data_IF_633923076058
#
_entry.id   IF_633923076058
#
_cell.length_a   1.000
_cell.length_b   1.000
_cell.length_c   1.000
_cell.angle_alpha   90.00
_cell.angle_beta   90.00
_cell.angle_gamma   90.00
#
_symmetry.space_group_name_H-M   'P 1'
#
loop_
_entity.id
_entity.type
_entity.pdbx_description
1 polymer ?
#
# COMPACT_ATOMS: atom_id res chain seq x y z
N UNK A 1 25.54 10.67 -16.68
CA UNK A 1 25.33 9.94 -15.57
C UNK A 1 24.62 10.63 -14.69
N UNK A 2 23.05 10.20 -14.41
CA UNK A 2 22.12 10.16 -13.97
C UNK A 2 22.19 10.49 -12.13
N UNK A 3 21.93 10.98 -10.99
CA UNK A 3 21.76 10.46 -10.13
C UNK A 3 21.44 9.23 -9.41
N UNK A 4 20.03 8.90 -10.62
CA UNK A 4 19.44 7.39 -10.17
C UNK A 4 20.18 6.18 -10.82
N UNK A 5 21.43 6.31 -11.85
CA UNK A 5 22.78 5.55 -11.93
C UNK A 5 23.11 4.90 -11.17
N UNK A 6 23.88 6.30 -9.96
CA UNK A 6 24.50 5.32 -8.88
C UNK A 6 23.84 5.12 -7.88
N UNK A 7 22.58 5.18 -7.72
CA UNK A 7 21.52 3.98 -7.03
C UNK A 7 21.72 2.67 -7.25
N UNK A 8 21.51 2.58 -8.54
CA UNK A 8 21.51 1.43 -8.99
C UNK A 8 22.93 0.42 -8.84
N UNK A 9 24.10 1.54 -9.27
CA UNK A 9 25.30 0.58 -9.00
C UNK A 9 25.89 0.26 -7.62
N UNK A 10 25.12 1.17 -6.76
CA UNK A 10 25.58 0.51 -5.48
C UNK A 10 24.65 -0.71 -4.73
N UNK A 11 23.03 -0.86 -5.37
CA UNK A 11 22.35 -1.55 -4.91
C UNK A 11 22.46 -3.07 -5.35
N UNK A 12 22.92 -3.32 -7.28
CA UNK A 12 22.81 -4.41 -7.62
C UNK A 12 24.15 -5.46 -7.27
N UNK A 13 24.68 -5.70 -6.05
CA UNK A 13 25.30 -6.46 -5.62
C UNK A 13 25.20 -8.40 -5.43
N UNK A 14 23.77 -8.44 -5.51
CA UNK A 14 23.51 -9.86 -4.79
C UNK A 14 22.46 -10.49 -5.96
N UNK A 15 22.56 -11.13 -6.78
CA UNK A 15 21.47 -12.04 -7.43
C UNK A 15 20.59 -13.35 -6.64
N UNK A 16 18.99 -13.28 -6.62
CA UNK A 16 18.28 -13.93 -6.17
C UNK A 16 17.57 -15.02 -7.06
N UNK A 17 17.53 -16.43 -7.31
CA UNK A 17 17.05 -17.31 -8.45
C UNK A 17 15.26 -16.90 -8.49
N UNK A 18 14.97 -17.43 -9.44
CA UNK A 18 13.65 -17.02 -10.45
C UNK A 18 12.82 -18.18 -10.23
N UNK A 19 11.02 -17.66 -10.11
CA UNK A 19 10.25 -18.32 -10.34
C UNK A 19 9.23 -16.89 -10.60
N UNK A 20 8.39 -17.22 -11.82
CA UNK A 20 7.56 -16.34 -12.81
C UNK A 20 6.03 -17.21 -12.77
N UNK A 21 5.57 -16.76 -12.23
CA UNK A 21 3.76 -16.71 -12.67
C UNK A 21 2.87 -15.24 -12.53
N UNK A 22 2.81 -15.17 -13.48
CA UNK A 22 1.99 -13.83 -13.54
C UNK A 22 0.68 -13.81 -13.93
N UNK A 23 -0.79 -13.08 -13.40
CA UNK A 23 -1.77 -12.98 -13.77
C UNK A 23 -2.03 -11.72 -14.04
N UNK A 24 -2.95 -11.89 -15.23
CA UNK A 24 -3.59 -10.69 -15.70
C UNK A 24 -4.09 -9.67 -14.99
N UNK A 25 -4.11 -9.61 -13.79
CA UNK A 25 -4.75 -8.61 -12.87
C UNK A 25 -3.41 -7.96 -12.13
N UNK A 26 -2.60 -8.39 -12.05
CA UNK A 26 -1.17 -7.61 -11.72
C UNK A 26 0.11 -8.05 -12.32
N UNK A 27 0.57 -7.18 -12.97
CA UNK A 27 1.95 -6.98 -13.65
C UNK A 27 2.95 -6.80 -12.42
N UNK A 28 3.85 -7.80 -12.23
CA UNK A 28 5.36 -7.59 -11.90
C UNK A 28 6.55 -7.35 -12.96
N UNK A 29 6.84 -5.80 -12.74
CA UNK A 29 7.90 -5.03 -13.40
C UNK A 29 8.58 -4.98 -12.60
N UNK A 30 10.14 -4.95 -13.22
CA UNK A 30 11.08 -4.36 -12.90
C UNK A 30 11.71 -3.20 -13.37
N UNK A 31 11.13 -1.69 -12.60
CA UNK A 31 11.38 -1.03 -13.76
C UNK A 31 12.52 0.04 -12.79
N UNK A 32 13.25 0.50 -13.84
CA UNK A 32 14.21 1.20 -13.72
C UNK A 32 13.81 2.79 -12.81
N UNK A 33 14.14 3.20 -11.97
CA UNK A 33 14.26 4.58 -11.53
C UNK A 33 12.68 5.50 -12.19
N UNK A 34 13.69 5.50 -13.42
CA UNK A 34 12.96 6.48 -14.29
C UNK A 34 11.99 5.76 -14.81
N UNK A 35 11.66 4.41 -14.85
CA UNK A 35 10.29 3.77 -15.53
C UNK A 35 9.29 4.23 -14.02
N UNK A 36 10.01 3.86 -13.28
CA UNK A 36 8.99 4.33 -11.99
C UNK A 36 8.12 5.49 -11.71
N UNK A 37 9.62 6.58 -11.93
CA UNK A 37 8.68 7.76 -12.22
C UNK A 37 7.95 8.36 -13.26
N UNK A 38 8.38 8.03 -14.55
CA UNK A 38 8.17 7.92 -15.83
C UNK A 38 6.45 7.21 -15.83
N UNK A 39 6.05 6.46 -14.77
CA UNK A 39 4.52 6.28 -14.43
C UNK A 39 3.54 7.16 -14.43
N UNK A 40 3.82 8.32 -13.81
CA UNK A 40 3.27 9.56 -13.78
C UNK A 40 2.52 9.13 -11.96
N UNK A 41 3.64 9.01 -10.82
CA UNK A 41 4.00 8.64 -9.87
C UNK A 41 2.73 10.17 -9.75
N UNK A 42 1.17 9.12 -9.33
CA UNK A 42 0.19 10.16 -8.65
C UNK A 42 0.21 9.87 -7.57
N UNK A 43 1.16 10.92 -6.73
CA UNK A 43 1.67 11.17 -4.99
C UNK A 43 2.39 9.92 -4.99
N UNK A 44 3.84 9.97 -5.19
CA UNK A 44 4.83 9.26 -4.53
C UNK A 44 5.52 10.37 -3.21
N UNK A 45 5.26 9.94 -2.27
CA UNK A 45 5.58 11.21 -1.12
C UNK A 45 6.63 10.24 -0.14
N UNK A 46 6.95 9.09 -0.69
CA UNK A 46 7.70 7.44 0.51
C UNK A 46 8.90 8.31 0.37
N UNK A 47 9.80 7.52 -0.81
CA UNK A 47 11.06 7.40 -1.56
C UNK A 47 11.48 8.60 -2.46
N UNK A 48 10.86 8.93 -3.19
CA UNK A 48 10.48 10.20 -4.37
C UNK A 48 9.36 11.06 -4.11
N UNK A 49 9.84 12.60 -4.53
CA UNK A 49 8.58 13.64 -4.15
C UNK A 49 8.76 14.41 -6.03
N UNK A 50 8.15 14.96 -6.19
CA UNK A 50 8.07 16.34 -7.26
C UNK A 50 9.30 17.13 -6.87
N UNK A 51 9.74 17.56 -7.94
CA UNK A 51 10.95 18.58 -7.40
C UNK A 51 10.21 19.92 -8.10
N UNK A 52 9.38 19.96 -8.80
CA UNK A 52 8.13 21.54 -9.09
C UNK A 52 7.45 21.71 -7.57
N UNK A 53 7.31 20.59 -6.16
CA UNK A 53 6.78 20.66 -5.37
C UNK A 53 5.40 21.05 -6.02
N UNK A 54 4.53 20.45 -6.67
CA UNK A 54 3.42 20.21 -7.25
C UNK A 54 2.75 19.06 -6.77
N UNK A 55 1.62 18.43 -7.00
CA UNK A 55 0.76 17.49 -6.64
C UNK A 55 1.27 16.45 -7.14
N UNK A 56 1.30 16.54 -8.66
CA UNK A 56 1.32 15.79 -9.81
C UNK A 56 2.82 15.98 -10.43
N UNK A 57 3.52 15.31 -10.74
CA UNK A 57 5.12 15.72 -11.81
C UNK A 57 4.38 15.96 -13.20
N UNK A 58 5.01 17.25 -13.20
CA UNK A 58 5.09 17.98 -14.39
C UNK A 58 5.53 17.45 -15.82
N UNK A 59 6.21 16.34 -15.87
CA UNK A 59 6.87 15.68 -16.67
C UNK A 59 8.13 14.66 -15.99
N UNK A 60 8.72 14.11 -16.91
CA UNK A 60 9.03 12.37 -16.52
C UNK A 60 10.41 12.90 -15.76
N UNK A 61 10.75 14.39 -15.74
CA UNK A 61 12.01 15.06 -15.14
C UNK A 61 11.89 15.71 -13.76
N UNK A 62 10.28 15.44 -13.75
CA UNK A 62 10.28 16.21 -12.25
C UNK A 62 9.88 15.21 -11.20
N UNK A 63 10.82 14.89 -11.01
CA UNK A 63 11.50 13.87 -9.18
C UNK A 63 12.65 13.98 -8.92
N UNK A 64 12.29 14.40 -7.52
CA UNK A 64 13.38 13.86 -6.90
C UNK A 64 13.43 13.11 -5.70
N UNK A 65 14.83 12.39 -5.15
CA UNK A 65 14.42 12.00 -3.83
C UNK A 65 13.63 12.67 -2.76
N UNK A 66 12.80 12.01 -1.90
CA UNK A 66 12.36 12.66 -0.81
C UNK A 66 13.33 13.27 0.41
N UNK A 67 14.75 12.66 0.77
CA UNK A 67 15.26 13.50 1.19
C UNK A 67 16.76 12.60 0.62
N UNK A 68 17.95 13.70 0.95
CA UNK A 68 19.28 12.92 0.37
C UNK A 68 19.87 11.64 1.31
N UNK A 69 18.94 11.02 2.46
CA UNK A 69 18.99 9.82 3.47
C UNK A 69 18.45 8.38 2.64
N UNK A 70 17.39 8.78 1.65
CA UNK A 70 17.00 7.99 0.84
C UNK A 70 17.97 7.52 0.59
N UNK A 71 18.88 7.27 -0.36
CA UNK A 71 19.64 6.20 -0.87
C UNK A 71 20.85 5.49 -0.24
N UNK A 72 21.24 6.18 0.66
CA UNK A 72 21.91 5.63 2.08
C UNK A 72 21.40 4.82 2.71
N UNK A 73 20.05 5.12 3.22
CA UNK A 73 19.48 3.94 4.13
C UNK A 73 18.63 3.10 3.36
N UNK A 74 18.44 3.17 1.95
CA UNK A 74 18.15 1.54 1.61
C UNK A 74 19.16 0.93 1.11
N UNK A 75 20.47 1.24 0.69
CA UNK A 75 21.65 0.78 0.84
C UNK A 75 22.28 -0.07 1.92
N UNK A 76 21.72 0.68 3.31
CA UNK A 76 22.31 0.06 4.38
C UNK A 76 21.33 -0.81 5.00
N UNK A 77 19.71 -1.06 4.54
CA UNK A 77 18.78 -2.16 4.21
C UNK A 77 19.37 -3.00 3.61
N UNK A 78 19.56 -2.84 2.52
CA UNK A 78 20.02 -3.99 1.84
C UNK A 78 21.56 -4.54 2.30
N UNK A 79 22.30 -4.15 2.61
CA UNK A 79 23.05 -4.54 3.29
C UNK A 79 23.02 -5.47 4.60
N UNK A 80 21.98 -5.56 5.20
CA UNK A 80 21.59 -6.33 6.24
C UNK A 80 20.54 -7.09 5.70
N UNK A 81 20.41 -7.67 5.06
CA UNK A 81 19.80 -8.80 4.03
C UNK A 81 18.53 -8.49 3.96
N UNK A 82 17.45 -7.20 4.37
CA UNK A 82 16.17 -7.15 3.81
C UNK A 82 16.46 -6.42 2.51
N UNK A 83 15.19 -7.55 1.96
CA UNK A 83 14.67 -7.78 0.91
C UNK A 83 13.69 -6.11 0.58
N UNK A 84 13.66 -5.63 -0.42
CA UNK A 84 13.12 -3.96 -0.93
C UNK A 84 12.26 -4.44 -1.58
N UNK A 85 10.98 -4.00 -1.17
CA UNK A 85 9.93 -4.33 -2.17
C UNK A 85 9.21 -2.79 -1.81
N UNK A 86 8.42 -2.48 -3.94
CA UNK A 86 7.64 -1.23 -3.51
C UNK A 86 6.20 -1.77 -3.57
N UNK A 87 5.24 -1.17 -3.15
CA UNK A 87 4.37 -1.69 -3.37
C UNK A 87 3.15 0.06 -3.52
N UNK A 88 2.65 -0.07 -4.91
CA UNK A 88 2.26 1.27 -5.24
C UNK A 88 0.91 0.95 -6.16
N UNK A 89 0.35 2.18 -5.76
CA UNK A 89 -1.67 2.23 -6.36
C UNK A 89 -1.56 3.11 -7.50
N UNK A 90 -1.08 2.89 -8.73
CA UNK A 90 -0.89 3.50 -9.91
C UNK A 90 -2.09 2.81 -11.23
N UNK A 91 -2.82 4.16 -11.79
CA UNK A 91 -3.96 3.28 -12.49
C UNK A 91 -3.77 3.75 -13.90
N UNK A 92 -2.30 4.05 -13.93
CA UNK A 92 -1.94 3.77 -15.59
C UNK A 92 0.01 3.57 -15.42
N UNK A 93 0.49 2.47 -16.40
CA UNK A 93 1.39 2.37 -16.71
C UNK A 93 2.15 2.80 -18.10
N UNK A 94 3.33 2.72 -18.45
CA UNK A 94 4.03 2.79 -19.36
C UNK A 94 4.99 1.66 -19.15
N UNK A 95 5.33 0.93 -20.50
CA UNK A 95 6.21 -0.60 -20.54
C UNK A 95 7.43 -0.77 -20.40
N UNK A 96 7.91 -0.67 -19.74
CA UNK A 96 9.11 -1.69 -19.68
C UNK A 96 10.23 -2.47 -19.05
N UNK A 97 10.65 -3.37 -19.59
CA UNK A 97 11.34 -4.32 -19.66
C UNK A 97 12.29 -4.56 -19.37
N UNK A 98 13.35 -4.45 -18.27
CA UNK A 98 14.43 -4.48 -17.64
C UNK A 98 14.34 -5.43 -15.89
N UNK A 99 14.95 -7.10 -16.70
CA UNK A 99 14.84 -8.12 -15.31
C UNK A 99 16.13 -7.88 -14.40
N UNK A 100 17.06 -6.91 -14.39
CA UNK A 100 17.86 -6.95 -13.69
C UNK A 100 18.34 -6.26 -12.33
N UNK A 101 17.12 -5.65 -11.93
CA UNK A 101 17.17 -4.83 -10.07
C UNK A 101 16.80 -6.03 -9.24
N UNK A 102 17.45 -5.57 -7.86
CA UNK A 102 17.04 -6.17 -6.30
C UNK A 102 15.70 -5.35 -5.61
N UNK A 103 14.91 -4.35 -6.20
CA UNK A 103 13.90 -4.31 -6.21
C UNK A 103 12.91 -4.68 -6.97
N UNK A 104 11.86 -5.29 -6.19
CA UNK A 104 10.96 -6.04 -6.43
C UNK A 104 9.84 -4.53 -6.92
N UNK A 105 9.15 -4.24 -8.33
CA UNK A 105 8.25 -3.20 -7.56
C UNK A 105 6.52 -4.26 -8.29
N UNK A 106 5.34 -3.73 -7.53
CA UNK A 106 4.48 -4.19 -7.24
C UNK A 106 3.31 -3.22 -7.63
N UNK A 107 2.47 -3.32 -9.00
CA UNK A 107 1.50 -1.98 -9.47
C UNK A 107 0.44 -2.41 -9.23
N UNK A 108 -0.69 -1.79 -8.97
CA UNK A 108 -2.06 -2.30 -8.51
C UNK A 108 -2.67 -1.61 -9.86
N UNK A 109 -2.84 -2.13 -10.86
CA UNK A 109 -3.61 -1.53 -12.47
C UNK A 109 -5.25 -1.04 -12.28
N UNK A 110 -5.52 -1.72 -11.21
CA UNK A 110 -7.74 -1.15 -11.06
C UNK A 110 -8.01 -2.25 -10.47
N UNK A 111 -7.88 -3.66 -10.48
CA UNK A 111 -8.44 -4.56 -9.28
C UNK A 111 -8.39 -4.22 -7.74
N UNK A 112 -9.42 -4.05 -7.06
CA UNK A 112 -9.75 -3.54 -5.70
C UNK A 112 -9.03 -4.36 -4.65
N UNK A 113 -9.11 -5.80 -5.02
CA UNK A 113 -8.16 -6.28 -4.40
C UNK A 113 -6.35 -6.32 -4.32
N UNK A 114 -5.77 -5.80 -5.26
CA UNK A 114 -4.18 -5.60 -4.89
C UNK A 114 -4.33 -4.03 -4.96
N UNK A 115 -5.26 -3.31 -4.82
CA UNK A 115 -5.41 -1.89 -3.79
C UNK A 115 -5.15 -1.76 -3.24
N UNK A 116 -4.46 -0.69 -1.93
CA UNK A 116 -3.96 -0.55 -0.78
C UNK A 116 -4.92 -0.21 -0.14
N UNK A 117 -5.94 -0.54 0.28
CA UNK A 117 -5.35 -1.29 1.45
C UNK A 117 -5.26 -2.59 1.47
N UNK A 118 -5.87 -3.33 0.23
CA UNK A 118 -6.38 -4.25 0.31
C UNK A 118 -4.70 -5.70 0.17
N UNK A 119 -5.02 -6.21 0.93
CA UNK A 119 -3.45 -6.83 1.05
C UNK A 119 -3.13 -7.85 -0.34
N UNK A 120 -3.40 -8.09 -1.67
CA UNK A 120 -3.66 -8.98 -2.72
C UNK A 120 -2.08 -8.75 -3.36
N UNK A 121 -1.28 -7.36 -2.76
CA UNK A 121 0.04 -7.34 -3.66
C UNK A 121 1.13 -7.74 -2.81
N UNK A 122 0.99 -7.83 -1.65
CA UNK A 122 1.63 -9.04 -0.25
C UNK A 122 1.78 -9.84 -0.71
N UNK A 123 0.30 -10.72 -0.60
CA UNK A 123 -0.17 -12.10 -0.92
C UNK A 123 0.74 -12.83 -2.01
N UNK A 124 0.23 -12.05 -3.20
CA UNK A 124 1.29 -12.25 -4.21
C UNK A 124 2.53 -12.46 -3.82
N UNK A 125 3.09 -11.53 -3.45
CA UNK A 125 4.52 -11.50 -3.36
C UNK A 125 5.30 -12.38 -2.41
N UNK A 126 4.43 -12.67 -1.48
CA UNK A 126 4.78 -14.01 0.06
C UNK A 126 4.45 -15.25 -0.38
N UNK A 127 3.42 -15.22 -1.66
CA UNK A 127 3.03 -16.50 -2.52
C UNK A 127 4.62 -17.05 -3.26
N UNK A 128 4.63 -16.24 -4.23
CA UNK A 128 5.16 -16.63 -5.49
C UNK A 128 6.54 -15.56 -5.76
N UNK A 129 6.67 -14.80 -5.56
CA UNK A 129 7.64 -14.12 -5.77
C UNK A 129 9.36 -14.16 -4.11
N UNK A 130 8.65 -14.39 -3.45
CA UNK A 130 9.70 -14.24 -2.27
C UNK A 130 10.49 -15.65 -2.31
N UNK A 131 10.22 -16.60 -3.35
CA UNK A 131 11.27 -17.74 -3.45
C UNK A 131 11.05 -18.95 -2.74
N UNK A 132 9.97 -18.91 -2.31
CA UNK A 132 9.49 -19.94 -1.02
C UNK A 132 10.00 -19.44 0.03
N UNK A 133 10.75 -18.56 0.68
CA UNK A 133 11.35 -17.90 2.03
C UNK A 133 10.21 -17.17 2.89
N UNK A 134 10.31 -18.22 3.92
CA UNK A 134 8.85 -17.12 4.69
C UNK A 134 9.04 -16.05 5.29
N UNK A 135 8.34 -14.43 5.36
CA UNK A 135 8.40 -13.86 5.74
C UNK A 135 8.64 -13.58 6.92
N UNK A 136 9.27 -13.03 8.00
CA UNK A 136 9.09 -12.84 9.16
C UNK A 136 8.28 -11.38 9.29
N UNK A 137 7.29 -11.22 10.11
CA UNK A 137 6.49 -10.29 9.83
C UNK A 137 6.76 -9.36 11.23
N UNK A 138 7.04 -9.75 12.37
CA UNK A 138 8.00 -8.66 13.14
C UNK A 138 8.36 -8.14 13.10
N UNK A 139 9.88 -8.44 12.30
CA UNK A 139 11.26 -8.11 11.76
C UNK A 139 11.08 -7.55 10.66
N UNK A 140 9.54 -7.21 9.78
CA UNK A 140 9.42 -6.73 8.53
C UNK A 140 8.74 -5.22 8.71
N UNK A 141 8.37 -4.30 7.81
CA UNK A 141 7.90 -3.20 8.54
C UNK A 141 7.78 -2.72 6.91
N UNK A 142 6.94 -1.74 6.86
CA UNK A 142 6.14 -1.01 5.42
C UNK A 142 6.45 0.56 6.02
N UNK A 143 6.99 1.63 4.80
CA UNK A 143 7.25 3.00 5.00
C UNK A 143 6.16 3.48 3.85
N UNK A 144 5.87 4.67 4.19
CA UNK A 144 4.69 4.99 3.39
C UNK A 144 3.98 6.76 3.74
N UNK A 145 3.72 7.22 3.05
CA UNK A 145 3.31 8.94 3.29
C UNK A 145 1.54 9.16 3.47
N UNK A 146 0.83 8.10 2.88
CA UNK A 146 -0.50 7.16 2.87
C UNK A 146 -0.94 7.14 4.33
N UNK A 147 -0.73 7.83 5.51
CA UNK A 147 -0.25 7.05 7.02
C UNK A 147 -1.40 8.05 7.84
N UNK A 148 -2.84 8.78 6.84
CA UNK A 148 -3.82 9.20 7.86
C UNK A 148 -3.67 10.89 8.65
N UNK A 149 -2.77 11.07 8.89
CA UNK A 149 -2.28 12.23 9.43
C UNK A 149 -3.12 13.25 9.34
N UNK A 150 -3.62 14.03 10.45
CA UNK A 150 -4.39 14.80 10.25
C UNK A 150 -3.56 16.73 10.09
N UNK A 151 -3.73 17.50 9.48
CA UNK A 151 -3.16 19.10 9.79
C UNK A 151 -3.19 19.82 10.92
N UNK A 152 -2.13 19.60 11.10
CA UNK A 152 -1.13 20.59 12.09
C UNK A 152 -0.07 21.31 11.80
N UNK A 153 0.17 22.01 12.92
CA UNK A 153 1.30 23.31 12.56
C UNK A 153 2.52 22.91 11.95
N UNK A 154 2.64 21.06 12.28
CA UNK A 154 4.42 20.88 11.30
C UNK A 154 3.77 20.74 9.98
N UNK A 155 2.55 19.99 9.66
CA UNK A 155 2.60 19.17 8.06
C UNK A 155 1.58 20.15 7.83
N UNK A 156 1.09 21.22 8.08
CA UNK A 156 0.12 22.03 7.25
C UNK A 156 -0.87 21.61 6.28
N UNK A 157 -1.22 20.36 5.72
CA UNK A 157 -2.72 19.52 5.38
C UNK A 157 -2.46 18.34 6.02
N UNK A 158 -3.94 17.45 5.99
CA UNK A 158 -4.48 16.49 5.99
C UNK A 158 -3.40 15.71 5.09
N UNK A 159 -3.15 14.35 5.36
CA UNK A 159 -2.81 13.29 4.44
C UNK A 159 -3.48 12.81 3.78
N UNK A 160 -3.88 12.46 2.09
CA UNK A 160 -4.86 12.31 1.39
C UNK A 160 -5.95 11.13 1.82
N UNK A 161 -4.81 10.01 2.11
CA UNK A 161 -5.51 8.68 2.77
C UNK A 161 -4.91 8.03 3.76
N UNK A 162 -5.43 7.31 4.25
CA UNK A 162 -4.65 5.89 5.16
C UNK A 162 -4.27 5.13 4.85
N UNK A 163 -3.78 4.55 3.48
CA UNK A 163 -4.44 3.56 2.52
C UNK A 163 -2.71 2.64 2.71
N UNK A 164 -1.37 3.37 3.25
CA UNK A 164 -0.41 2.88 3.28
C UNK A 164 -0.21 2.01 4.84
N UNK A 165 -1.18 2.79 6.06
CA UNK A 165 -0.81 2.68 7.50
C UNK A 165 -1.86 1.22 7.49
N UNK A 166 -3.01 1.18 6.53
CA UNK A 166 -3.87 0.54 6.68
C UNK A 166 -3.63 -1.02 6.58
N UNK A 167 -2.85 -0.78 5.18
CA UNK A 167 -2.12 -1.64 4.11
C UNK A 167 -0.99 -2.47 5.05
N UNK A 168 -0.61 -1.61 5.76
CA UNK A 168 0.62 -2.14 6.86
C UNK A 168 -0.27 -2.85 8.21
N UNK A 169 -1.37 -2.50 8.75
CA UNK A 169 -2.33 -2.92 9.52
C UNK A 169 -2.75 -4.12 9.30
N UNK A 170 -3.41 -4.20 7.79
CA UNK A 170 -3.71 -5.62 7.37
C UNK A 170 -2.91 -7.04 7.16
N UNK A 171 -1.95 -6.65 7.02
CA UNK A 171 -0.83 -7.40 6.77
C UNK A 171 -0.23 -7.88 8.43
N UNK A 172 -0.41 -6.34 9.41
CA UNK A 172 0.40 -7.38 10.48
C UNK A 172 1.60 -6.77 10.59
N UNK A 173 2.41 -6.00 9.89
CA UNK A 173 3.91 -5.68 10.16
C UNK A 173 3.93 -4.12 10.44
N UNK A 174 5.09 -3.66 10.91
CA UNK A 174 5.45 -2.54 11.68
C UNK A 174 5.37 -1.40 10.59
N UNK A 175 4.56 -0.68 11.03
CA UNK A 175 4.59 0.87 10.22
C UNK A 175 5.49 2.03 10.30
N UNK A 176 5.97 2.59 9.26
CA UNK A 176 6.39 4.23 9.63
C UNK A 176 6.19 5.40 8.08
N UNK A 177 6.02 6.12 8.62
CA UNK A 177 6.50 7.28 7.88
C UNK A 177 7.40 7.89 7.32
N UNK A 178 7.34 8.16 5.72
CA UNK A 178 9.14 8.76 5.28
C UNK A 178 9.62 9.91 6.43
N UNK A 179 9.35 10.45 6.73
CA UNK A 179 9.71 11.64 8.01
C UNK A 179 10.43 10.76 9.22
N UNK A 180 9.55 9.52 9.84
CA UNK A 180 10.01 9.23 10.66
C UNK A 180 11.25 7.56 10.62
N UNK A 181 11.39 7.46 8.78
CA UNK A 181 12.40 6.39 8.27
C UNK A 181 13.73 6.91 8.38
N UNK A 182 13.12 7.87 7.20
CA UNK A 182 14.59 8.18 6.21
C UNK A 182 15.19 9.71 7.17
N UNK A 183 14.00 10.53 7.98
CA UNK A 183 14.96 11.78 8.44
C UNK A 183 14.61 11.27 9.64
N UNK A 184 14.57 10.20 10.12
CA UNK A 184 14.67 10.21 11.98
C UNK A 184 13.65 10.82 12.53
N UNK A 185 12.88 11.19 12.26
CA UNK A 185 12.08 11.85 13.17
C UNK A 185 11.49 11.34 14.00
N UNK A 186 11.83 11.80 15.42
CA UNK A 186 10.78 10.99 16.76
C UNK A 186 9.67 11.32 17.23
N UNK A 187 9.16 12.58 16.67
CA UNK A 187 7.83 12.99 17.21
C UNK A 187 7.01 12.18 16.17
N UNK A 188 5.97 11.54 16.83
CA UNK A 188 4.69 11.30 16.27
C UNK A 188 3.46 12.06 16.14
N UNK A 189 3.41 11.94 14.75
CA UNK A 189 2.12 12.87 14.18
C UNK A 189 0.67 12.04 15.00
N UNK A 190 -0.48 12.76 15.10
CA UNK A 190 -1.65 12.77 14.84
C UNK A 190 -2.13 12.15 13.61
N UNK A 191 -3.32 10.67 13.94
CA UNK A 191 -4.04 10.71 12.74
C UNK A 191 -5.17 9.64 13.09
N UNK A 192 -6.14 9.50 11.87
CA UNK A 192 -7.16 9.44 12.46
C UNK A 192 -7.65 7.84 11.30
N UNK A 193 -8.07 6.95 11.95
CA UNK A 193 -8.26 5.68 11.04
C UNK A 193 -9.83 5.66 10.50
N UNK A 194 -10.40 4.99 9.72
CA UNK A 194 -11.66 4.87 9.50
C UNK A 194 -12.45 4.48 10.83
N UNK A 195 -13.59 5.00 11.04
CA UNK A 195 -14.65 4.82 12.11
C UNK A 195 -14.94 3.06 12.60
N UNK A 196 -15.23 2.83 11.11
CA UNK A 196 -15.60 1.27 10.61
C UNK A 196 -14.30 0.55 10.47
N UNK A 197 -14.30 -0.72 12.13
CA UNK A 197 -13.51 -1.73 11.77
C UNK A 197 -14.21 -2.79 11.64
N UNK A 198 -13.87 -3.66 10.16
CA UNK A 198 -14.51 -4.92 9.76
C UNK A 198 -14.33 -6.41 11.27
N UNK A 199 -13.39 -6.26 11.63
CA UNK A 199 -12.96 -7.24 12.71
C UNK A 199 -13.07 -7.08 13.41
N UNK A 200 -13.96 -5.93 14.26
CA UNK A 200 -14.60 -5.62 15.28
C UNK A 200 -16.06 -6.09 14.78
N UNK A 201 -16.78 -5.73 13.68
CA UNK A 201 -18.01 -6.11 13.38
C UNK A 201 -18.26 -7.60 12.73
N UNK A 202 -17.48 -8.26 13.03
CA UNK A 202 -17.85 -9.84 12.64
C UNK A 202 -17.27 -10.86 13.32
N UNK A 203 -17.07 -9.84 14.59
CA UNK A 203 -16.97 -10.71 15.87
C UNK A 203 -17.78 -10.83 16.85
N UNK A 204 -18.74 -9.27 16.40
CA UNK A 204 -19.60 -9.75 17.43
C UNK A 204 -20.87 -10.45 17.11
N UNK A 205 -21.17 -11.25 18.15
CA UNK A 205 -22.77 -11.92 18.21
C UNK A 205 -23.71 -11.01 18.42
N UNK A 206 -24.23 -10.91 17.39
CA UNK A 206 -25.35 -9.81 16.91
C UNK A 206 -26.60 -10.65 16.34
N UNK A 207 -27.69 -10.23 17.98
CA UNK A 207 -28.88 -10.47 17.16
C UNK A 207 -29.48 -10.39 15.62
N UNK A 208 -30.22 -11.26 15.00
CA UNK A 208 -30.31 -11.32 13.67
C UNK A 208 -31.76 -10.30 13.45
N UNK A 209 -32.15 -9.84 14.54
CA UNK A 209 -33.34 -8.67 14.33
C UNK A 209 -33.08 -8.12 15.92
N UNK A 210 -33.49 -6.96 15.79
CA UNK A 210 -34.06 -6.41 17.02
C UNK A 210 -35.49 -5.81 16.83
N UNK A 211 -36.38 -5.45 18.33
CA UNK A 211 -36.56 -6.87 19.17
C UNK A 211 -36.43 -8.46 18.60
N UNK A 212 -35.22 -9.06 19.53
CA UNK A 212 -35.86 -10.45 19.08
C UNK A 212 -36.98 -11.49 18.72
N UNK A 213 -37.56 -11.34 19.23
CA UNK A 213 -38.97 -11.53 19.54
C UNK A 213 -40.24 -10.84 18.46
N UNK A 214 -39.67 -10.71 17.23
CA UNK A 214 -41.07 -9.86 16.49
C UNK A 214 -41.58 -10.63 15.41
N UNK A 215 -40.47 -12.00 15.06
CA UNK A 215 -41.27 -12.69 14.22
C UNK A 215 -41.68 -14.23 14.84
N UNK A 216 -42.29 -14.36 15.93
CA UNK A 216 -42.32 -15.71 16.52
C UNK A 216 -43.96 -16.04 16.25
N UNK A 217 -44.78 -15.19 15.88
CA UNK A 217 -46.31 -14.98 16.00
C UNK A 217 -47.29 -14.53 15.17
N UNK A 218 -46.42 -14.54 13.47
CA UNK A 218 -47.34 -13.60 12.65
C UNK A 218 -48.13 -15.13 12.03
N UNK A 219 -49.60 -15.01 12.34
CA UNK A 219 -50.43 -16.32 11.77
C UNK A 219 -51.04 -15.84 10.46
N UNK A 220 -51.04 -13.97 9.87
CA UNK A 220 -51.89 -13.71 8.95
C UNK A 220 -50.53 -13.15 7.91
N UNK A 221 -51.24 -12.99 6.55
CA UNK A 221 -50.43 -12.39 5.16
C UNK A 221 -50.12 -10.97 5.64
N UNK A 222 -48.72 -10.74 5.61
CA UNK A 222 -48.56 -9.49 5.73
C UNK A 222 -47.69 -8.49 4.88
N UNK A 223 -46.93 -7.31 4.53
CA UNK A 223 -46.32 -7.09 3.80
C UNK A 223 -45.40 -5.94 4.30
N UNK A 224 -43.59 -6.82 3.97
CA UNK A 224 -42.52 -6.07 4.94
C UNK A 224 -42.61 -5.28 3.63
N UNK A 225 -41.60 -3.82 4.29
CA UNK A 225 -41.07 -2.91 4.06
C UNK A 225 -39.67 -3.30 4.35
N UNK A 226 -38.61 -3.69 3.06
CA UNK A 226 -37.03 -3.70 3.28
C UNK A 226 -36.57 -2.31 3.10
N UNK A 227 -35.74 -1.60 4.09
CA UNK A 227 -35.27 -0.42 4.30
C UNK A 227 -33.53 -0.51 4.61
N UNK A 228 -32.64 0.16 3.28
CA UNK A 228 -31.42 0.36 3.65
C UNK A 228 -30.46 0.57 2.89
N UNK A 229 -28.90 0.95 2.92
CA UNK A 229 -28.24 1.17 1.59
C UNK A 229 -28.00 -0.05 0.55
N UNK A 230 -28.09 0.70 -0.45
CA UNK A 230 -27.89 0.08 -1.97
C UNK A 230 -26.17 -0.76 -1.41
N UNK A 231 -26.62 -2.38 -1.76
CA UNK A 231 -25.22 -3.01 -1.74
C UNK A 231 -24.94 -3.51 0.07
N UNK A 232 -26.23 -3.48 0.50
CA UNK A 232 -26.01 -3.69 2.17
C UNK A 232 -26.43 -5.22 2.22
N UNK A 233 -26.72 -6.29 1.45
CA UNK A 233 -26.84 -7.58 0.98
C UNK A 233 -28.24 -7.95 1.72
N UNK A 234 -29.21 -6.76 1.61
CA UNK A 234 -30.68 -6.98 1.16
C UNK A 234 -31.61 -7.70 1.21
N UNK A 235 -31.10 -8.01 -0.11
CA UNK A 235 -31.59 -9.20 -1.37
C UNK A 235 -31.59 -10.52 -0.78
N UNK A 236 -30.62 -10.32 0.39
CA UNK A 236 -30.20 -12.25 0.72
C UNK A 236 -30.59 -12.63 2.21
N UNK A 237 -31.42 -11.22 2.77
CA UNK A 237 -32.09 -11.68 3.81
C UNK A 237 -33.14 -12.80 3.24
N UNK A 238 -33.35 -13.68 4.55
CA UNK A 238 -34.55 -14.56 4.24
C UNK A 238 -35.72 -14.26 4.35
#
# INVERSE_FOLDING_TARGET
MSLASRLWDYIAVRKWPRTLQTTPAMTKRVASMDDWLLGGAKKDGTVVTTKSGRTFPTDEHDWRFFSDSVPQTLATVAAQNFRIVFFTNQRALFSGDDQSSIVQVFVSLGSLQYRKPCTGMWEHFEKYENGGISINRQCSFYVGDAAGRICSSLRGKKDHSAADRLFALNIGINFFTPEQYFLKQTHIENYILPSFSPSLSLDAKLCLFEPEYLFCHISSVFRCLFIGYAFSLLGFFP
#
